data_IF_560875261680
#
_entry.id   IF_560875261680
#
_cell.length_a   1.000
_cell.length_b   1.000
_cell.length_c   1.000
_cell.angle_alpha   90.00
_cell.angle_beta   90.00
_cell.angle_gamma   90.00
#
_symmetry.space_group_name_H-M   'P 1'
#
loop_
_entity.id
_entity.type
_entity.pdbx_description
1 polymer ?
#
# COMPACT_ATOMS: atom_id res chain seq x y z
N UNK A 1 18.65 61.67 32.82
CA UNK A 1 17.71 60.56 32.90
C UNK A 1 17.95 59.78 31.91
N UNK A 2 18.71 58.53 32.09
CA UNK A 2 19.54 57.32 30.88
C UNK A 2 18.59 56.51 30.30
N UNK A 3 18.94 55.88 29.03
CA UNK A 3 18.49 55.29 28.66
C UNK A 3 18.90 54.21 28.97
N UNK A 4 17.88 53.12 29.75
CA UNK A 4 18.24 51.98 29.85
C UNK A 4 18.38 50.89 28.66
N UNK A 5 19.56 50.58 28.26
CA UNK A 5 20.10 50.02 26.82
C UNK A 5 19.35 49.02 27.22
N UNK A 6 19.04 47.94 26.15
CA UNK A 6 18.62 46.51 25.85
C UNK A 6 19.63 45.60 26.08
N UNK A 7 19.78 45.06 26.87
CA UNK A 7 20.54 43.46 27.03
C UNK A 7 20.24 42.22 27.29
N UNK A 8 20.63 40.70 26.48
CA UNK A 8 19.88 40.39 25.62
C UNK A 8 19.65 38.91 26.40
N UNK A 9 18.37 38.32 25.58
CA UNK A 9 17.65 36.99 25.87
C UNK A 9 18.87 36.12 25.48
N UNK A 10 19.59 35.57 26.89
CA UNK A 10 20.40 34.42 26.92
C UNK A 10 19.72 33.16 27.24
N UNK A 11 19.35 32.22 26.30
CA UNK A 11 18.69 30.90 26.66
C UNK A 11 19.36 30.36 25.54
N UNK A 12 20.74 29.90 26.04
CA UNK A 12 22.12 28.81 25.47
C UNK A 12 20.93 27.40 26.51
N UNK A 13 20.23 26.67 26.07
CA UNK A 13 19.77 25.74 27.17
C UNK A 13 19.96 24.34 25.20
N UNK A 14 20.44 23.73 25.70
CA UNK A 14 20.59 22.56 24.47
C UNK A 14 19.48 21.76 24.52
N UNK A 15 18.96 22.02 23.95
CA UNK A 15 17.95 21.30 22.87
C UNK A 15 17.15 21.02 21.73
N UNK A 16 18.05 19.79 21.43
CA UNK A 16 17.68 19.14 20.30
C UNK A 16 16.14 19.73 19.66
N UNK A 17 16.83 20.60 18.83
CA UNK A 17 15.58 21.64 18.23
C UNK A 17 15.13 20.57 16.91
N UNK A 18 13.83 19.91 17.55
CA UNK A 18 12.91 19.14 16.63
C UNK A 18 12.06 20.75 16.07
N UNK A 19 12.42 20.84 15.19
CA UNK A 19 11.93 22.02 14.23
C UNK A 19 10.08 21.47 14.28
N UNK A 20 9.21 22.28 14.81
CA UNK A 20 8.23 22.26 15.22
C UNK A 20 7.37 21.69 13.70
N UNK A 21 7.20 20.57 13.57
CA UNK A 21 6.54 19.10 12.78
C UNK A 21 5.25 19.90 12.35
N UNK A 22 5.36 20.79 11.38
CA UNK A 22 3.88 21.08 10.82
C UNK A 22 2.41 20.52 10.52
N UNK A 23 1.38 20.23 11.10
CA UNK A 23 0.21 19.44 11.30
C UNK A 23 0.42 19.13 9.42
N UNK A 24 0.65 19.65 8.51
CA UNK A 24 1.23 18.83 7.37
C UNK A 24 1.77 17.58 7.47
N UNK A 25 3.31 17.85 8.08
CA UNK A 25 3.89 16.91 8.10
C UNK A 25 3.71 15.32 8.78
N UNK A 26 2.91 15.98 9.82
CA UNK A 26 2.07 14.55 10.76
C UNK A 26 1.02 14.03 9.75
N UNK A 27 0.44 14.80 9.01
CA UNK A 27 -0.71 14.26 7.92
C UNK A 27 0.28 13.25 6.95
N UNK A 28 0.94 13.77 6.44
CA UNK A 28 1.96 13.36 5.52
C UNK A 28 2.65 11.84 5.86
N UNK A 29 3.00 12.14 7.21
CA UNK A 29 4.02 10.47 8.26
C UNK A 29 2.55 9.84 8.12
N UNK A 30 1.97 10.65 8.26
CA UNK A 30 0.32 8.84 8.67
C UNK A 30 0.16 8.56 7.57
N UNK A 31 -0.07 9.33 6.28
CA UNK A 31 -0.51 8.83 5.15
C UNK A 31 0.71 7.78 4.42
N UNK A 32 1.66 8.28 4.50
CA UNK A 32 3.02 7.99 4.27
C UNK A 32 3.39 5.99 4.82
N UNK A 33 2.98 6.10 5.90
CA UNK A 33 2.97 4.30 6.59
C UNK A 33 2.13 3.50 6.06
N UNK A 34 0.61 4.06 6.08
CA UNK A 34 -0.49 3.53 5.25
C UNK A 34 -0.35 2.83 4.50
N UNK A 35 0.32 3.74 3.38
CA UNK A 35 0.34 3.24 1.44
C UNK A 35 1.60 2.43 1.90
N UNK A 36 2.45 2.42 2.65
CA UNK A 36 3.76 1.71 2.37
C UNK A 36 3.27 0.19 3.48
N UNK A 37 2.38 0.29 3.66
CA UNK A 37 1.67 -1.01 4.91
C UNK A 37 1.24 -1.45 3.21
N UNK A 38 0.00 -0.87 3.10
CA UNK A 38 -0.87 -1.37 1.79
C UNK A 38 -0.10 -2.15 0.43
N UNK A 39 1.33 -1.48 0.50
CA UNK A 39 2.20 -1.86 -0.55
C UNK A 39 2.84 -2.83 -0.14
N UNK A 40 3.22 -2.91 0.84
CA UNK A 40 3.79 -4.52 1.45
C UNK A 40 2.74 -5.42 0.70
N UNK A 41 1.30 -5.30 1.83
CA UNK A 41 0.63 -6.61 1.58
C UNK A 41 0.23 -6.88 0.00
N UNK A 42 -0.01 -5.63 -0.93
CA UNK A 42 -0.28 -6.15 -2.22
C UNK A 42 1.07 -6.66 -2.99
N UNK A 43 2.51 -6.50 -2.86
CA UNK A 43 3.78 -7.26 -3.34
C UNK A 43 3.32 -8.89 -2.42
N UNK A 44 3.02 -9.02 -1.57
CA UNK A 44 3.06 -10.51 -1.22
C UNK A 44 1.77 -11.11 -1.42
N UNK A 45 0.72 -10.39 -2.09
CA UNK A 45 -0.11 -10.96 -2.91
C UNK A 45 0.31 -11.40 -3.89
N UNK A 46 0.45 -10.63 -4.85
CA UNK A 46 1.27 -10.67 -6.42
C UNK A 46 1.94 -11.95 -6.22
N UNK A 47 2.82 -12.32 -5.62
CA UNK A 47 4.07 -13.29 -5.13
C UNK A 47 3.81 -14.50 -4.64
N UNK A 48 2.43 -14.45 -3.55
CA UNK A 48 1.54 -15.75 -3.90
C UNK A 48 0.70 -16.13 -5.08
N UNK A 49 0.36 -15.26 -5.73
CA UNK A 49 -0.43 -15.66 -7.11
C UNK A 49 0.29 -15.73 -8.02
N UNK A 50 1.85 -15.50 -8.02
CA UNK A 50 2.43 -15.95 -8.96
C UNK A 50 2.79 -17.59 -8.51
N UNK A 51 2.81 -18.06 -7.67
CA UNK A 51 3.22 -19.28 -7.10
C UNK A 51 2.55 -20.43 -7.98
N UNK A 52 2.72 -21.62 -8.63
CA UNK A 52 1.94 -21.99 -9.74
C UNK A 52 1.01 -22.78 -8.80
N UNK A 53 1.31 -23.36 -7.92
CA UNK A 53 0.37 -24.33 -6.92
C UNK A 53 -0.85 -23.04 -6.84
N UNK A 54 -0.57 -21.81 -6.24
CA UNK A 54 -1.95 -21.28 -6.19
C UNK A 54 -2.62 -20.56 -7.25
N UNK A 55 -1.90 -20.67 -8.69
CA UNK A 55 -2.79 -20.46 -10.00
C UNK A 55 -3.36 -21.80 -10.53
N UNK A 56 -2.62 -22.56 -10.59
CA UNK A 56 -3.35 -24.36 -10.22
C UNK A 56 -4.75 -24.45 -9.49
N UNK A 57 -4.39 -24.44 -8.26
CA UNK A 57 -5.78 -24.25 -7.60
C UNK A 57 -6.51 -23.49 -8.03
N UNK A 58 -6.17 -21.80 -8.52
CA UNK A 58 -7.71 -20.78 -8.77
C UNK A 58 -8.11 -21.22 -10.26
N UNK A 59 -6.94 -21.75 -10.88
CA UNK A 59 -8.03 -22.93 -12.35
C UNK A 59 -8.83 -23.69 -12.37
N UNK A 60 -8.38 -24.90 -11.07
CA UNK A 60 -9.19 -25.57 -10.86
C UNK A 60 -10.26 -24.63 -10.37
N UNK A 61 -10.67 -24.54 -9.24
CA UNK A 61 -12.01 -23.93 -8.18
C UNK A 61 -12.46 -22.86 -9.82
N UNK A 62 -12.08 -22.23 -10.64
CA UNK A 62 -12.90 -21.11 -11.51
C UNK A 62 -13.31 -21.58 -12.97
N UNK A 63 -12.75 -23.25 -13.27
CA UNK A 63 -12.89 -23.46 -14.41
C UNK A 63 -13.40 -24.79 -14.57
N UNK A 64 -12.96 -25.82 -13.24
CA UNK A 64 -12.97 -26.93 -13.53
C UNK A 64 -13.85 -27.64 -12.21
N UNK A 65 -14.37 -26.67 -11.45
CA UNK A 65 -15.07 -26.76 -10.27
C UNK A 65 -16.71 -26.47 -10.67
N UNK A 66 -16.65 -25.30 -11.33
CA UNK A 66 -17.90 -25.13 -12.38
C UNK A 66 -18.70 -26.19 -13.30
N UNK A 67 -17.70 -27.03 -13.54
CA UNK A 67 -18.17 -27.94 -15.26
C UNK A 67 -19.34 -28.76 -14.14
N UNK A 68 -19.29 -29.14 -13.28
CA UNK A 68 -20.14 -30.38 -12.70
C UNK A 68 -21.52 -30.02 -12.15
N UNK A 69 -21.51 -28.76 -12.10
CA UNK A 69 -23.10 -27.83 -11.81
C UNK A 69 -23.86 -27.53 -13.23
N UNK A 70 -22.94 -27.32 -15.10
CA UNK A 70 -23.44 -26.99 -15.30
C UNK A 70 -23.67 -27.48 -17.34
N UNK A 71 -23.66 -28.99 -16.51
CA UNK A 71 -23.94 -29.78 -17.27
C UNK A 71 -25.48 -29.81 -18.74
N UNK A 72 -26.03 -28.99 -18.47
CA UNK A 72 -26.91 -28.34 -18.81
C UNK A 72 -26.98 -27.15 -19.93
N UNK A 73 -25.66 -26.73 -20.17
CA UNK A 73 -25.66 -25.63 -21.15
C UNK A 73 -24.33 -25.91 -22.05
N UNK A 74 -24.61 -26.77 -22.76
CA UNK A 74 -23.61 -26.93 -23.96
C UNK A 74 -23.25 -25.30 -24.29
N UNK A 75 -22.59 -24.45 -24.39
CA UNK A 75 -22.47 -23.25 -25.02
C UNK A 75 -20.86 -23.04 -25.13
N UNK A 76 -20.29 -23.91 -25.88
CA UNK A 76 -18.75 -24.20 -25.85
C UNK A 76 -18.21 -22.46 -26.35
N UNK A 77 -17.53 -21.90 -24.91
CA UNK A 77 -16.62 -20.90 -25.74
C UNK A 77 -14.88 -21.15 -25.30
N UNK A 78 -14.83 -21.35 -26.64
CA UNK A 78 -13.23 -21.69 -27.20
C UNK A 78 -12.82 -19.70 -26.38
N UNK A 79 -11.70 -20.07 -25.81
CA UNK A 79 -10.99 -19.27 -25.30
C UNK A 79 -9.69 -19.08 -25.78
N UNK A 80 -9.58 -19.57 -27.48
CA UNK A 80 -8.33 -19.37 -28.95
C UNK A 80 -8.91 -18.36 -29.39
N UNK A 81 -9.10 -16.93 -28.91
CA UNK A 81 -8.92 -15.84 -30.07
C UNK A 81 -7.92 -14.91 -29.52
N UNK A 82 -7.04 -15.41 -29.59
CA UNK A 82 -6.28 -13.84 -30.38
C UNK A 82 -5.58 -13.29 -29.43
N UNK A 83 -4.28 -13.38 -28.84
CA UNK A 83 -3.19 -12.57 -28.61
C UNK A 83 -2.26 -12.06 -30.18
N UNK A 84 -2.48 -11.45 -30.86
CA UNK A 84 -1.70 -10.46 -31.71
C UNK A 84 -1.69 -9.26 -31.02
#
# INVERSE_FOLDING_TARGET
>A
MGQLCCFPFSRDEGKISKKPIGIRDLINEALHRETMGLKSKVKQIKELLLKPETQARIRRELFEGRLINNSNSANDVDFSTTLT
#
